data_IF_656258667327
#
_entry.id   IF_656258667327
#
_cell.length_a   1.000
_cell.length_b   1.000
_cell.length_c   1.000
_cell.angle_alpha   90.00
_cell.angle_beta   90.00
_cell.angle_gamma   90.00
#
_symmetry.space_group_name_H-M   'P 1'
#
loop_
_entity.id
_entity.type
_entity.pdbx_description
1 polymer ?
#
# COMPACT_ATOMS: atom_id res chain seq x y z
N UNK A 1 -0.14 16.32 -32.75
CA UNK A 1 0.13 16.83 -33.52
C UNK A 1 -1.74 17.38 -33.63
N UNK A 2 -2.06 18.95 -34.48
CA UNK A 2 -3.30 19.06 -33.85
C UNK A 2 -4.28 17.66 -35.21
N UNK A 3 -3.44 17.33 -36.18
CA UNK A 3 -3.95 16.32 -37.28
C UNK A 3 -4.26 15.03 -36.47
N UNK A 4 -3.89 14.74 -36.23
CA UNK A 4 -3.57 13.15 -35.62
C UNK A 4 -5.16 13.38 -34.92
N UNK A 5 -5.27 14.11 -33.63
CA UNK A 5 -6.08 14.64 -32.92
C UNK A 5 -7.90 14.41 -33.47
N UNK A 6 -7.71 15.50 -34.67
CA UNK A 6 -8.42 15.82 -35.44
C UNK A 6 -9.18 14.10 -36.28
N UNK A 7 -8.37 13.48 -37.00
CA UNK A 7 -8.33 12.42 -37.64
C UNK A 7 -9.14 11.26 -36.66
N UNK A 8 -8.55 10.89 -35.87
CA UNK A 8 -9.34 10.07 -34.60
C UNK A 8 -10.38 11.06 -34.32
N UNK A 9 -10.66 12.09 -33.72
CA UNK A 9 -11.93 12.52 -33.87
C UNK A 9 -12.95 11.95 -34.70
N UNK A 10 -12.65 12.25 -36.15
CA UNK A 10 -13.63 12.31 -36.80
C UNK A 10 -13.62 10.40 -37.35
N UNK A 11 -12.31 9.84 -37.67
CA UNK A 11 -12.82 8.33 -37.34
C UNK A 11 -13.85 7.92 -36.29
N UNK A 12 -14.06 8.36 -34.84
CA UNK A 12 -14.90 8.00 -33.64
C UNK A 12 -16.26 8.34 -33.76
N UNK A 13 -16.22 9.56 -34.92
CA UNK A 13 -17.60 10.20 -34.81
C UNK A 13 -18.11 9.51 -36.30
N UNK A 14 -17.38 9.10 -37.25
CA UNK A 14 -18.15 8.23 -39.03
C UNK A 14 -18.08 7.00 -38.40
N UNK A 15 -17.69 6.31 -36.86
CA UNK A 15 -17.73 4.62 -36.70
C UNK A 15 -17.00 4.23 -37.19
N UNK A 16 -16.00 4.29 -37.87
CA UNK A 16 -14.87 3.70 -38.61
C UNK A 16 -13.92 2.80 -37.29
N UNK A 17 -13.42 3.67 -36.40
CA UNK A 17 -12.99 3.72 -34.76
C UNK A 17 -14.16 2.69 -33.78
N UNK A 18 -14.76 1.73 -33.43
CA UNK A 18 -15.19 1.61 -32.25
C UNK A 18 -14.46 1.07 -31.10
N UNK A 19 -14.29 1.97 -29.88
CA UNK A 19 -13.65 1.29 -28.71
C UNK A 19 -14.50 0.41 -28.15
N UNK A 20 -14.84 -1.01 -27.67
CA UNK A 20 -15.56 -1.54 -27.33
C UNK A 20 -14.61 -1.95 -25.50
N UNK A 21 -15.65 -1.83 -24.61
CA UNK A 21 -14.96 -1.78 -23.29
C UNK A 21 -15.11 -3.38 -22.99
N UNK A 22 -14.98 -4.16 -22.64
CA UNK A 22 -14.75 -5.23 -21.81
C UNK A 22 -15.83 -5.22 -20.40
N UNK A 23 -16.73 -5.63 -20.62
CA UNK A 23 -18.16 -5.81 -19.43
C UNK A 23 -17.21 -5.70 -18.18
N UNK A 24 -15.71 -6.24 -18.38
CA UNK A 24 -15.20 -6.23 -16.71
C UNK A 24 -14.73 -5.04 -15.92
N UNK A 25 -14.60 -4.45 -17.35
CA UNK A 25 -13.78 -2.67 -16.68
C UNK A 25 -15.22 -2.14 -16.87
N UNK A 26 -16.54 -2.06 -17.13
CA UNK A 26 -17.44 -1.30 -17.20
C UNK A 26 -17.93 -1.27 -15.99
N UNK A 27 -17.95 -2.86 -14.85
CA UNK A 27 -18.35 -3.19 -14.06
C UNK A 27 -17.17 -2.19 -12.97
N UNK A 28 -16.14 -2.28 -13.45
CA UNK A 28 -14.87 -2.33 -12.09
C UNK A 28 -15.21 0.04 -12.54
N UNK A 29 -15.69 0.29 -13.47
CA UNK A 29 -15.70 2.05 -13.70
C UNK A 29 -17.42 2.14 -12.62
N UNK A 30 -18.51 1.33 -12.87
CA UNK A 30 -19.32 1.30 -11.83
C UNK A 30 -19.41 1.38 -10.49
N UNK A 31 -18.43 -0.17 -10.20
CA UNK A 31 -17.84 0.18 -8.85
C UNK A 31 -17.59 1.24 -8.32
N UNK A 32 -16.38 1.52 -8.65
CA UNK A 32 -15.22 2.75 -8.30
C UNK A 32 -16.38 4.30 -8.18
N UNK A 33 -17.50 4.22 -9.25
CA UNK A 33 -18.37 5.50 -8.83
C UNK A 33 -19.36 5.18 -7.80
N UNK A 34 -19.93 4.20 -7.31
CA UNK A 34 -20.98 3.52 -6.49
C UNK A 34 -19.57 4.09 -4.84
N UNK A 35 -18.65 3.05 -4.71
CA UNK A 35 -17.79 3.34 -4.07
C UNK A 35 -17.44 5.06 -3.41
N UNK A 36 -16.78 5.73 -4.02
CA UNK A 36 -16.39 6.80 -4.34
C UNK A 36 -17.56 8.10 -3.34
N UNK A 37 -18.98 7.58 -4.37
CA UNK A 37 -20.03 8.10 -3.27
C UNK A 37 -20.39 8.10 -1.95
N UNK A 38 -20.11 6.57 -1.83
CA UNK A 38 -20.58 6.06 -0.48
C UNK A 38 -19.22 6.47 0.81
N UNK A 39 -18.14 6.46 0.84
CA UNK A 39 -17.20 6.78 1.26
C UNK A 39 -16.63 8.30 0.99
N UNK A 40 -16.57 9.26 0.32
CA UNK A 40 -16.39 10.07 0.12
C UNK A 40 -14.54 10.06 -0.32
N UNK A 41 -14.51 8.89 -0.93
CA UNK A 41 -12.82 8.82 -1.46
C UNK A 41 -12.51 10.08 -2.44
N UNK A 42 -11.47 10.46 -2.61
CA UNK A 42 -10.72 11.13 -3.51
C UNK A 42 -10.57 10.35 -4.97
N UNK A 43 -9.87 9.23 -5.12
CA UNK A 43 -10.34 8.62 -6.03
C UNK A 43 -9.80 6.80 -5.74
N UNK A 44 -10.31 6.14 -6.49
CA UNK A 44 -10.68 4.43 -6.10
C UNK A 44 -10.28 4.35 -7.34
N UNK A 45 -9.73 2.74 -7.45
CA UNK A 45 -9.09 2.12 -8.73
C UNK A 45 -9.51 0.84 -8.22
N UNK A 46 -10.88 0.42 -9.55
CA UNK A 46 -11.39 -1.28 -9.19
C UNK A 46 -10.46 -2.20 -9.95
N UNK A 47 -9.58 -3.20 -9.85
CA UNK A 47 -9.01 -4.19 -10.87
C UNK A 47 -9.85 -5.39 -10.92
N UNK A 48 -9.83 -5.17 -12.55
CA UNK A 48 -10.88 -6.47 -12.85
C UNK A 48 -9.85 -7.94 -12.63
N UNK A 49 -10.69 -8.62 -11.90
CA UNK A 49 -10.19 -9.97 -11.45
C UNK A 49 -10.79 -11.03 -12.75
N UNK A 50 -9.72 -12.38 -13.12
CA UNK A 50 -10.02 -12.84 -14.84
C UNK A 50 -11.63 -13.46 -13.91
N UNK A 51 -12.58 -13.36 -14.31
CA UNK A 51 -14.34 -14.46 -14.10
C UNK A 51 -13.87 -15.57 -15.00
N UNK A 52 -12.97 -15.65 -16.08
CA UNK A 52 -13.26 -17.24 -16.44
C UNK A 52 -12.16 -18.37 -15.50
N UNK A 53 -11.65 -17.81 -14.99
CA UNK A 53 -10.48 -18.69 -14.15
C UNK A 53 -10.35 -18.41 -12.92
N UNK A 54 -9.94 -19.47 -12.12
CA UNK A 54 -10.11 -19.56 -10.53
C UNK A 54 -8.96 -18.52 -10.40
N UNK A 55 -8.65 -17.01 -10.08
CA UNK A 55 -8.02 -16.07 -9.97
C UNK A 55 -7.06 -16.48 -8.15
N UNK A 56 -5.97 -16.83 -8.79
CA UNK A 56 -5.42 -16.63 -7.17
C UNK A 56 -5.00 -15.60 -6.61
N UNK A 57 -5.17 -15.68 -4.94
CA UNK A 57 -5.05 -14.36 -4.33
C UNK A 57 -3.47 -13.60 -4.41
N UNK A 58 -2.70 -14.22 -5.63
CA UNK A 58 -1.53 -13.59 -5.85
C UNK A 58 -1.90 -12.95 -7.03
N UNK A 59 -2.18 -13.70 -7.87
CA UNK A 59 -2.89 -12.94 -8.97
C UNK A 59 -3.49 -11.62 -9.28
N UNK A 60 -4.69 -11.58 -7.54
CA UNK A 60 -5.30 -10.34 -7.20
C UNK A 60 -4.26 -9.21 -6.68
N UNK A 61 -3.11 -9.72 -5.96
CA UNK A 61 -2.33 -8.98 -5.31
C UNK A 61 -1.49 -8.03 -6.09
N UNK A 62 -1.02 -9.24 -7.23
CA UNK A 62 -0.49 -8.75 -8.39
C UNK A 62 -0.95 -7.89 -9.48
N UNK A 63 -2.08 -7.73 -9.35
CA UNK A 63 -2.98 -6.67 -10.42
C UNK A 63 -3.37 -5.76 -9.74
N UNK A 64 -3.44 -6.00 -8.43
CA UNK A 64 -3.76 -4.01 -7.09
C UNK A 64 -2.37 -3.35 -7.66
N UNK A 65 -1.26 -4.39 -6.68
CA UNK A 65 0.17 -3.62 -6.71
C UNK A 65 0.73 -2.80 -7.77
N UNK A 66 0.39 -3.30 -9.43
CA UNK A 66 0.60 -3.22 -11.21
C UNK A 66 -0.35 -1.79 -10.92
N UNK A 67 -1.52 -1.68 -10.65
CA UNK A 67 -2.45 -0.22 -10.78
C UNK A 67 -1.97 1.01 -9.36
N UNK A 68 -1.55 0.25 -8.22
CA UNK A 68 -1.44 1.10 -7.42
C UNK A 68 0.22 1.97 -7.60
N UNK A 69 1.39 1.26 -8.55
CA UNK A 69 2.86 1.81 -8.78
C UNK A 69 2.37 2.82 -9.64
N UNK A 70 1.52 2.38 -11.18
CA UNK A 70 1.21 2.91 -11.90
C UNK A 70 0.51 4.18 -11.49
N UNK A 71 -0.39 4.56 -10.13
CA UNK A 71 -0.97 6.06 -9.36
C UNK A 71 0.09 6.02 -8.55
N UNK A 72 0.97 5.73 -7.89
CA UNK A 72 2.12 6.29 -7.39
C UNK A 72 3.04 6.77 -8.24
N UNK A 73 3.32 6.14 -9.72
CA UNK A 73 4.71 6.73 -10.72
C UNK A 73 3.98 8.47 -11.04
N UNK A 74 2.56 8.43 -11.52
CA UNK A 74 1.74 9.88 -11.99
C UNK A 74 1.60 10.83 -10.88
N UNK A 75 1.72 10.01 -9.58
CA UNK A 75 1.23 11.18 -8.62
C UNK A 75 2.73 11.83 -7.36
N UNK A 76 3.82 10.95 -7.33
CA UNK A 76 4.90 11.24 -6.86
C UNK A 76 5.51 12.77 -7.67
N UNK A 77 5.82 13.78 -7.13
CA UNK A 77 6.44 14.88 -7.45
C UNK A 77 7.65 15.07 -6.91
N UNK A 78 8.94 15.80 -7.59
CA UNK A 78 10.23 16.21 -6.83
C UNK A 78 9.65 16.62 -5.67
N UNK A 79 10.57 16.42 -4.29
CA UNK A 79 10.61 16.67 -3.34
C UNK A 79 9.56 15.84 -2.32
N UNK A 80 8.71 15.31 -2.68
CA UNK A 80 7.96 14.48 -1.99
C UNK A 80 8.74 13.91 -1.10
N UNK A 81 8.14 12.80 -0.02
CA UNK A 81 8.55 12.11 0.97
C UNK A 81 7.45 11.40 1.51
N UNK A 82 7.78 10.13 1.01
CA UNK A 82 6.44 8.97 0.98
C UNK A 82 7.52 8.14 1.97
N UNK A 83 6.32 7.70 2.80
CA UNK A 83 6.03 6.88 3.88
C UNK A 83 5.73 5.18 3.36
N UNK A 84 6.40 4.33 3.45
CA UNK A 84 5.70 2.97 2.68
C UNK A 84 5.83 2.12 4.39
N UNK A 85 5.00 1.45 4.03
CA UNK A 85 4.61 0.26 5.02
C UNK A 85 5.37 -1.31 4.63
N UNK A 86 4.93 -2.53 5.35
CA UNK A 86 5.67 -3.27 4.94
C UNK A 86 4.37 -4.30 4.41
N UNK A 87 5.09 -5.43 3.78
CA UNK A 87 4.34 -6.62 3.07
C UNK A 87 4.04 -6.99 1.90
N UNK A 88 3.67 -8.07 1.75
CA UNK A 88 3.70 -8.87 0.19
C UNK A 88 2.63 -7.60 -1.01
N UNK A 89 1.45 -7.28 -0.59
CA UNK A 89 1.52 -6.09 -1.60
C UNK A 89 2.37 -4.90 -1.94
N UNK A 90 3.17 -4.57 -0.73
CA UNK A 90 4.16 -3.55 -0.76
C UNK A 90 4.96 -3.79 -1.96
N UNK A 91 5.81 -5.53 -1.71
CA UNK A 91 6.53 -5.65 -2.11
C UNK A 91 6.83 -5.55 -3.91
N UNK A 92 4.94 -6.47 -4.37
CA UNK A 92 4.83 -6.44 -5.23
C UNK A 92 4.92 -5.18 -6.44
N UNK A 93 4.15 -4.56 -5.37
CA UNK A 93 3.86 -2.50 -5.76
C UNK A 93 4.91 -2.18 -6.31
N UNK A 94 6.43 -2.22 -4.87
CA UNK A 94 7.69 -1.29 -5.66
C UNK A 94 8.21 -2.38 -6.87
N UNK A 95 7.97 -3.93 -7.09
CA UNK A 95 8.91 -4.36 -8.52
C UNK A 95 8.46 -3.88 -9.88
N UNK A 96 7.05 -3.65 -9.31
CA UNK A 96 6.19 -2.81 -10.73
C UNK A 96 6.64 -0.84 -10.83
N UNK A 97 7.17 -0.62 -9.75
CA UNK A 97 8.06 0.58 -10.38
C UNK A 97 8.84 0.66 -11.31
N UNK A 98 8.81 1.77 -11.98
CA UNK A 98 9.70 2.10 -13.26
C UNK A 98 9.93 3.65 -13.53
N UNK A 99 10.36 4.29 -12.42
CA UNK A 99 10.16 5.56 -12.65
C UNK A 99 11.09 6.26 -13.60
N UNK A 100 10.89 6.71 -14.68
CA UNK A 100 11.27 7.10 -15.71
C UNK A 100 12.24 8.00 -15.42
N UNK A 101 12.24 8.80 -14.41
CA UNK A 101 13.58 10.49 -14.00
C UNK A 101 13.65 9.82 -12.63
N UNK A 102 14.84 10.12 -11.91
CA UNK A 102 15.20 10.33 -10.71
C UNK A 102 14.62 11.46 -9.84
N UNK A 103 13.73 11.51 -9.08
CA UNK A 103 13.54 12.62 -8.43
C UNK A 103 14.21 12.57 -6.92
N UNK A 104 14.22 13.44 -7.10
CA UNK A 104 15.00 14.00 -5.50
C UNK A 104 13.73 14.01 -4.75
N UNK A 105 13.31 12.90 -4.26
CA UNK A 105 12.27 12.06 -3.57
C UNK A 105 12.74 11.41 -2.08
N UNK A 106 12.02 11.54 -1.40
CA UNK A 106 12.74 10.92 0.33
C UNK A 106 11.77 9.71 0.39
N UNK A 107 12.12 8.40 0.98
CA UNK A 107 11.69 7.32 1.52
C UNK A 107 11.46 7.19 2.72
N UNK A 108 10.46 7.12 3.37
CA UNK A 108 10.65 6.99 5.12
C UNK A 108 9.53 5.27 5.98
N UNK A 109 10.03 4.59 6.24
CA UNK A 109 9.68 3.76 7.21
C UNK A 109 8.07 4.33 8.27
N UNK A 110 7.31 3.64 7.65
CA UNK A 110 5.71 3.94 8.99
C UNK A 110 5.69 3.53 9.61
N UNK A 111 6.24 2.21 10.09
CA UNK A 111 6.82 1.57 11.80
C UNK A 111 7.79 1.36 11.95
N UNK A 112 8.26 0.42 12.22
CA UNK A 112 9.40 -0.51 13.10
C UNK A 112 9.91 -1.80 12.38
N UNK A 113 10.78 -1.95 12.27
CA UNK A 113 11.29 -3.93 11.99
C UNK A 113 10.57 -4.86 12.43
N UNK A 114 9.95 -6.17 11.94
CA UNK A 114 9.67 -6.99 12.48
C UNK A 114 10.51 -8.08 12.28
N UNK A 115 10.81 -8.59 13.37
CA UNK A 115 12.32 -9.63 13.49
C UNK A 115 12.05 -11.02 12.59
N UNK A 116 10.98 -11.14 12.63
CA UNK A 116 10.42 -12.84 12.06
C UNK A 116 10.12 -12.69 10.66
N UNK A 117 9.98 -11.11 10.03
CA UNK A 117 9.25 -11.15 8.64
C UNK A 117 10.41 -11.67 7.81
N UNK A 118 10.01 -12.62 6.63
CA UNK A 118 10.92 -12.90 5.38
C UNK A 118 11.28 -11.05 5.10
N UNK A 119 12.64 -11.12 5.05
CA UNK A 119 13.66 -10.23 4.61
C UNK A 119 12.62 -9.35 3.19
N UNK A 120 12.33 -10.04 2.39
CA UNK A 120 11.72 -9.65 1.02
C UNK A 120 10.29 -8.53 1.65
N UNK A 121 9.56 -8.61 2.44
CA UNK A 121 8.38 -7.97 2.75
C UNK A 121 9.08 -7.24 4.09
N UNK A 122 9.94 -6.97 4.29
CA UNK A 122 10.91 -6.12 5.45
C UNK A 122 10.68 -4.69 5.02
N UNK A 123 10.18 -3.90 5.79
CA UNK A 123 9.84 -2.11 5.84
C UNK A 123 10.66 -1.85 5.35
N UNK A 124 12.36 -2.31 5.73
CA UNK A 124 13.54 -1.06 5.20
C UNK A 124 14.26 -1.72 4.27
N UNK A 125 14.03 -3.14 3.62
CA UNK A 125 14.10 -3.78 2.78
C UNK A 125 13.24 -2.85 1.82
N UNK A 126 12.03 -2.83 1.89
CA UNK A 126 10.94 -2.18 0.55
C UNK A 126 11.66 -0.66 0.50
N UNK A 127 11.72 0.33 1.59
CA UNK A 127 12.13 1.57 1.60
C UNK A 127 13.41 1.38 1.08
N UNK A 128 14.68 0.99 0.82
CA UNK A 128 15.46 0.98 0.63
C UNK A 128 15.82 0.22 -0.97
N UNK A 129 14.88 -0.60 -1.36
CA UNK A 129 14.52 -0.89 -3.12
C UNK A 129 13.86 0.38 -3.26
N UNK A 130 12.84 0.95 -3.01
CA UNK A 130 12.22 2.04 -3.73
C UNK A 130 13.12 3.51 -3.67
N UNK A 131 14.03 3.72 -2.42
CA UNK A 131 15.12 4.53 -2.39
C UNK A 131 16.24 4.27 -4.04
N UNK A 132 16.37 2.83 -3.78
CA UNK A 132 17.43 2.97 -4.72
C UNK A 132 16.75 3.22 -6.42
N UNK A 133 15.36 2.60 -6.86
CA UNK A 133 14.98 2.62 -7.58
C UNK A 133 15.22 4.26 -8.42
N UNK A 134 14.38 5.31 -7.55
CA UNK A 134 14.44 6.65 -7.79
C UNK A 134 15.64 7.51 -7.84
N UNK A 135 16.44 6.78 -7.20
CA UNK A 135 17.88 7.40 -6.88
C UNK A 135 17.71 8.89 -5.40
N UNK A 136 16.71 8.16 -5.02
CA UNK A 136 16.08 9.25 -3.57
C UNK A 136 16.80 8.89 -2.06
N UNK A 137 16.86 9.94 -1.24
CA UNK A 137 17.37 9.43 0.23
C UNK A 137 16.54 8.49 0.75
N UNK A 138 16.73 7.77 2.03
CA UNK A 138 16.10 7.47 2.75
C UNK A 138 16.16 7.40 4.00
N UNK A 139 14.99 6.83 4.96
CA UNK A 139 14.44 7.32 6.63
C UNK A 139 14.02 5.72 6.83
N UNK A 140 15.27 5.41 7.11
CA UNK A 140 15.40 3.81 8.16
C UNK A 140 15.39 3.48 9.90
N UNK A 141 14.97 2.66 10.40
CA UNK A 141 14.87 2.14 12.02
C UNK A 141 15.36 1.08 11.66
N UNK A 142 16.28 0.10 12.50
CA UNK A 142 15.94 -1.17 12.73
C UNK A 142 15.46 -1.21 14.58
N UNK A 143 14.24 -0.25 14.80
CA UNK A 143 13.71 -0.45 15.66
C UNK A 143 12.83 -1.17 15.65
N UNK A 144 12.52 -1.80 16.90
CA UNK A 144 11.14 -2.97 16.35
C UNK A 144 9.98 -2.41 16.50
N UNK A 145 9.31 -2.93 15.94
CA UNK A 145 7.49 -2.08 15.18
C UNK A 145 6.51 -3.21 16.10
N UNK A 146 6.98 -3.71 16.85
CA UNK A 146 6.14 -4.45 17.77
C UNK A 146 6.92 -4.86 19.20
N UNK A 147 6.52 -4.18 20.55
CA UNK A 147 6.94 -4.47 21.75
C UNK A 147 6.20 -4.77 23.01
N UNK A 148 6.79 -5.41 23.77
CA UNK A 148 6.32 -6.37 24.54
C UNK A 148 5.47 -5.55 25.84
N UNK A 149 5.42 -4.32 25.79
CA UNK A 149 5.24 -3.40 26.41
C UNK A 149 4.48 -1.76 26.63
N UNK A 150 3.76 -1.62 27.23
CA UNK A 150 3.81 0.40 26.77
C UNK A 150 4.93 0.92 27.03
N UNK A 151 5.43 0.86 28.16
CA UNK A 151 6.51 1.38 29.07
C UNK A 151 7.68 0.88 27.77
N UNK A 152 7.55 0.06 27.47
CA UNK A 152 9.19 -0.36 26.33
C UNK A 152 8.50 0.83 25.09
N UNK A 153 7.36 0.42 24.83
CA UNK A 153 7.44 2.01 23.82
C UNK A 153 7.77 3.34 23.88
N UNK A 154 7.03 4.13 25.47
CA UNK A 154 7.65 5.11 25.69
C UNK A 154 8.70 5.45 25.84
N UNK A 155 10.08 4.44 26.48
CA UNK A 155 11.05 4.32 26.27
C UNK A 155 12.08 4.59 25.05
N UNK A 156 11.19 3.62 23.70
CA UNK A 156 11.67 3.20 22.72
C UNK A 156 11.59 5.51 21.66
N UNK A 157 10.07 5.76 22.12
CA UNK A 157 9.73 7.19 21.54
C UNK A 157 10.78 8.39 21.85
N UNK A 158 11.52 8.11 23.46
CA UNK A 158 12.30 8.99 24.02
C UNK A 158 13.86 9.03 23.27
N UNK A 159 14.16 7.85 22.27
CA UNK A 159 15.14 7.62 21.44
C UNK A 159 15.21 8.67 20.85
N UNK A 160 17.19 9.36 20.31
CA UNK A 160 17.20 10.03 19.14
C UNK A 160 17.03 9.46 17.99
N UNK A 161 16.91 8.12 17.63
CA UNK A 161 16.51 7.89 16.30
C UNK A 161 15.32 8.01 16.10
N UNK A 162 14.48 7.42 17.10
CA UNK A 162 13.18 7.46 17.07
C UNK A 162 12.70 9.10 17.02
N UNK A 163 13.15 9.78 17.66
CA UNK A 163 12.36 10.83 17.99
C UNK A 163 13.07 11.96 16.28
N UNK A 164 13.79 11.78 15.66
CA UNK A 164 14.40 12.05 14.24
C UNK A 164 13.43 11.85 13.74
N UNK A 165 13.04 9.95 13.04
CA UNK A 165 12.18 10.09 12.50
C UNK A 165 10.40 10.56 12.44
N UNK A 166 10.26 10.87 13.91
CA UNK A 166 8.92 11.73 13.70
C UNK A 166 9.16 12.88 13.58
N UNK A 167 10.30 13.69 13.51
CA UNK A 167 10.69 14.76 12.85
C UNK A 167 10.33 14.89 11.39
N UNK A 168 10.52 13.63 10.95
CA UNK A 168 10.16 13.72 9.61
C UNK A 168 8.74 13.74 9.27
N UNK A 169 8.02 12.27 10.04
CA UNK A 169 6.70 11.82 9.38
C UNK A 169 5.88 13.59 9.24
N UNK A 170 5.87 14.67 10.07
CA UNK A 170 4.91 15.65 9.94
C UNK A 170 5.31 16.28 8.29
N UNK A 171 6.26 15.68 7.67
CA UNK A 171 6.55 16.34 6.37
C UNK A 171 6.56 15.05 5.35
N UNK A 172 5.89 14.41 5.83
CA UNK A 172 5.13 13.03 4.29
C UNK A 172 4.26 13.63 3.98
N UNK A 173 4.40 13.37 2.43
CA UNK A 173 3.41 14.15 1.30
C UNK A 173 2.58 12.94 0.72
N UNK A 174 3.08 11.39 1.01
CA UNK A 174 2.20 10.37 0.48
C UNK A 174 2.79 9.16 1.73
N UNK A 175 1.63 9.06 1.83
CA UNK A 175 1.48 6.92 2.62
C UNK A 175 1.19 6.41 1.83
N UNK A 176 2.05 5.16 1.82
CA UNK A 176 1.71 3.40 1.12
C UNK A 176 1.20 2.59 1.84
N UNK A 177 0.46 1.81 2.25
CA UNK A 177 0.05 1.14 2.92
C UNK A 177 -0.45 0.02 2.79
N UNK A 178 -0.63 -1.38 2.74
CA UNK A 178 -1.50 -2.55 2.83
C UNK A 178 -2.20 -2.68 3.79
N UNK A 179 -3.69 -3.26 3.33
CA UNK A 179 -3.97 -3.78 5.14
C UNK A 179 -4.52 -5.14 5.07
N UNK A 180 -4.41 -5.46 6.06
CA UNK A 180 -4.22 -6.94 6.08
C UNK A 180 -5.65 -7.50 6.82
N UNK A 181 -6.11 -8.67 6.62
CA UNK A 181 -7.64 -8.94 6.93
C UNK A 181 -7.63 -9.54 8.16
N UNK A 182 -8.11 -9.78 9.08
CA UNK A 182 -8.81 -10.87 10.18
C UNK A 182 -10.03 -11.45 9.97
N UNK A 183 -11.02 -10.43 9.43
CA UNK A 183 -12.47 -11.00 9.16
C UNK A 183 -13.01 -10.69 7.84
N UNK A 184 -13.52 -11.37 6.75
CA UNK A 184 -13.91 -12.92 7.38
C UNK A 184 -12.79 -13.68 7.53
N UNK A 185 -11.47 -13.27 6.43
CA UNK A 185 -10.93 -14.54 5.97
C UNK A 185 -9.37 -13.99 6.82
N UNK A 186 -8.68 -14.79 7.05
CA UNK A 186 -7.33 -14.52 7.90
C UNK A 186 -6.16 -14.45 6.76
N UNK A 187 -6.39 -13.20 6.52
CA UNK A 187 -4.98 -12.93 5.06
C UNK A 187 -3.91 -11.79 5.67
N UNK A 188 -3.78 -11.25 7.01
CA UNK A 188 -2.73 -10.85 7.80
C UNK A 188 -2.03 -11.98 8.35
N UNK A 189 -0.22 -11.20 7.59
CA UNK A 189 0.42 -12.43 7.95
C UNK A 189 0.50 -12.20 9.45
N UNK A 190 -0.01 -11.07 10.36
CA UNK A 190 0.09 -10.94 11.60
C UNK A 190 -0.60 -12.03 12.38
N UNK A 191 -1.78 -12.57 12.14
CA UNK A 191 -2.28 -13.72 12.43
C UNK A 191 -1.35 -14.75 12.46
N UNK A 192 -0.59 -15.42 12.19
CA UNK A 192 0.87 -16.11 12.36
C UNK A 192 1.03 -15.92 13.51
N UNK A 193 1.55 -17.01 13.99
CA UNK A 193 2.74 -17.52 15.56
C UNK A 193 4.02 -17.00 15.34
N UNK A 194 3.81 -16.42 14.54
CA UNK A 194 5.50 -16.28 14.24
C UNK A 194 6.27 -15.02 14.41
N UNK A 195 4.93 -14.04 14.64
CA UNK A 195 4.82 -12.53 14.47
C UNK A 195 4.51 -12.29 16.07
N UNK A 196 3.21 -12.81 16.72
CA UNK A 196 2.86 -12.71 17.77
C UNK A 196 3.24 -14.32 18.51
N UNK A 197 2.73 -13.91 19.96
CA UNK A 197 3.17 -14.83 20.84
C UNK A 197 1.67 -15.44 20.86
N UNK A 198 1.80 -16.87 21.34
CA UNK A 198 -0.06 -17.43 21.54
C UNK A 198 -0.83 -16.74 22.04
N UNK A 199 -0.29 -15.90 23.38
CA UNK A 199 -0.87 -15.27 24.09
C UNK A 199 -1.05 -14.13 23.51
N UNK A 200 -0.26 -13.46 23.04
CA UNK A 200 -0.50 -11.79 22.86
C UNK A 200 -1.86 -11.86 21.58
N UNK A 201 -1.50 -13.35 20.28
CA UNK A 201 -2.82 -13.29 19.50
C UNK A 201 -4.28 -14.10 20.44
N UNK A 202 -4.18 -14.99 21.16
CA UNK A 202 -5.20 -15.27 21.80
C UNK A 202 -5.79 -13.51 23.01
N UNK A 203 -5.07 -13.18 22.85
CA UNK A 203 -5.41 -11.51 23.59
C UNK A 203 -6.38 -10.25 22.47
N UNK A 204 -5.40 -10.89 21.40
CA UNK A 204 -5.80 -10.27 20.23
C UNK A 204 -7.05 -10.53 19.77
N UNK A 205 -7.30 -11.57 19.61
CA UNK A 205 -8.30 -12.11 18.96
C UNK A 205 -9.93 -11.86 20.00
N UNK A 206 -9.92 -11.93 21.22
CA UNK A 206 -10.62 -11.49 22.31
C UNK A 206 -11.54 -9.68 21.91
N UNK A 207 -10.60 -9.03 21.36
CA UNK A 207 -11.05 -7.91 20.83
C UNK A 207 -11.49 -7.59 19.30
N UNK A 208 -11.47 -8.77 18.70
CA UNK A 208 -12.22 -8.89 17.55
C UNK A 208 -12.03 -8.19 16.36
N UNK A 209 -10.27 -8.41 15.75
CA UNK A 209 -9.95 -7.34 15.17
C UNK A 209 -10.31 -7.67 13.47
N UNK A 210 -11.19 -6.68 12.98
CA UNK A 210 -11.46 -6.96 11.53
C UNK A 210 -10.16 -6.72 10.76
N UNK A 211 -8.95 -5.81 10.76
CA UNK A 211 -8.02 -5.41 10.11
C UNK A 211 -7.07 -4.96 10.55
N UNK A 212 -5.97 -5.44 9.97
CA UNK A 212 -4.95 -4.19 10.71
C UNK A 212 -4.30 -3.05 8.85
N UNK A 213 -4.09 -2.30 9.79
CA UNK A 213 -3.06 -1.48 9.20
C UNK A 213 -1.62 -0.63 9.93
N UNK A 214 -0.41 -1.46 9.10
CA UNK A 214 0.69 -0.51 10.03
C UNK A 214 0.99 -1.10 11.28
N UNK A 215 0.52 -2.14 11.11
CA UNK A 215 1.27 -2.92 12.75
C UNK A 215 -0.08 -2.25 13.74
N UNK A 216 -0.99 -1.91 13.48
CA UNK A 216 -2.08 -1.64 14.26
C UNK A 216 -3.76 -2.58 13.68
N UNK A 217 -4.39 -3.08 14.83
CA UNK A 217 -5.15 -3.71 14.66
C UNK A 217 -6.41 -3.18 14.91
N UNK A 218 -7.77 -3.26 13.94
CA UNK A 218 -8.68 -2.07 13.96
C UNK A 218 -9.96 -3.28 14.19
N UNK A 219 -10.73 -2.40 14.63
CA UNK A 219 -12.25 -3.53 15.04
C UNK A 219 -13.39 -2.85 13.62
N UNK A 220 -14.16 -3.41 14.02
CA UNK A 220 -15.58 -3.45 12.29
C UNK A 220 -15.83 -1.92 11.95
N UNK A 221 -15.70 -1.28 13.23
CA UNK A 221 -15.83 0.17 13.36
C UNK A 221 -14.67 1.06 13.01
N UNK A 222 -13.31 0.62 12.90
CA UNK A 222 -12.30 1.36 12.72
C UNK A 222 -11.50 1.47 13.76
N UNK A 223 -11.68 1.31 14.86
CA UNK A 223 -11.08 1.89 16.32
C UNK A 223 -10.19 1.03 16.45
N UNK A 224 -9.22 1.07 17.11
CA UNK A 224 -7.66 1.02 17.12
C UNK A 224 -7.82 -0.29 18.63
N UNK A 225 -7.41 -1.22 18.27
CA UNK A 225 -8.06 -2.61 19.68
C UNK A 225 -7.09 -2.43 20.45
#
# INVERSE_FOLDING_TARGET
PPTVSRLLKRARDEKIIRFDMPDEFKECIYLESCLKEKFDLNEIIVVPTCTLCETSPMEVKRAVALEGARYLERSIVQGDILGIAWGGTMYELIQYLNPCRKNNTSFITLHGSITSCNSKFEVNSLVNRIAMAYGGSKYATEVQGLLSSEEDVEKLKKTEEVARLFSIYNKISISVSGIGSFYPEQTSPLSQLSYLSEKDLNTLMEYKPYADIMLRFLDKDGNEC
#
